data_IF_057751669035
#
_entry.id   IF_057751669035
#
_cell.length_a   1.000
_cell.length_b   1.000
_cell.length_c   1.000
_cell.angle_alpha   90.00
_cell.angle_beta   90.00
_cell.angle_gamma   90.00
#
_symmetry.space_group_name_H-M   'P 1'
#
loop_
_entity.id
_entity.type
_entity.pdbx_description
1 polymer ?
#
# COMPACT_ATOMS: atom_id res chain seq x y z
N UNK A 1 -5.41 26.44 -8.13
CA UNK A 1 -5.50 24.81 -7.58
C UNK A 1 -4.26 24.64 -7.39
N UNK A 2 -4.19 23.93 -6.26
CA UNK A 2 -3.12 23.11 -6.00
C UNK A 2 -2.99 21.57 -6.02
N UNK A 3 -2.72 20.97 -6.66
CA UNK A 3 -2.96 18.96 -5.87
C UNK A 3 -1.40 18.43 -5.94
N UNK A 4 -1.69 17.36 -4.67
CA UNK A 4 -0.72 16.48 -4.70
C UNK A 4 -1.13 14.97 -4.71
N UNK A 5 -0.37 13.94 -5.29
CA UNK A 5 -0.89 12.51 -5.54
C UNK A 5 0.05 12.36 -4.38
N UNK A 6 -0.61 11.38 -3.40
CA UNK A 6 0.95 10.62 -2.35
C UNK A 6 1.02 9.05 -3.28
N UNK A 7 2.39 8.67 -3.00
CA UNK A 7 2.43 8.33 -4.08
C UNK A 7 2.31 6.91 -2.96
N UNK A 8 1.36 5.91 -3.94
CA UNK A 8 0.27 4.97 -3.39
C UNK A 8 1.46 3.99 -2.16
N UNK A 9 0.82 3.77 -0.90
CA UNK A 9 2.32 2.74 -0.72
C UNK A 9 1.72 1.28 -1.00
N UNK A 10 2.78 0.33 -0.86
CA UNK A 10 2.56 -0.99 -1.26
C UNK A 10 2.02 -1.48 -0.03
N UNK A 11 1.33 -2.68 -0.38
CA UNK A 11 -0.07 -3.84 0.46
C UNK A 11 0.83 -4.55 0.79
N UNK A 12 2.77 -4.37 0.91
CA UNK A 12 3.05 -5.34 1.08
C UNK A 12 4.23 -5.51 2.39
N UNK A 13 3.22 -4.45 3.56
CA UNK A 13 3.84 -4.51 5.18
C UNK A 13 3.62 -3.17 5.99
N UNK A 14 3.84 -3.05 6.78
CA UNK A 14 4.07 -1.87 7.74
C UNK A 14 4.56 -0.74 7.34
N UNK A 15 4.55 0.53 7.69
CA UNK A 15 4.65 1.98 6.95
C UNK A 15 5.77 1.57 8.39
N UNK A 16 6.99 2.57 7.38
CA UNK A 16 8.30 2.89 8.35
C UNK A 16 8.57 4.17 7.96
N UNK A 17 9.54 4.73 8.96
CA UNK A 17 9.96 6.18 9.04
C UNK A 17 10.22 6.91 7.55
N UNK A 18 10.83 6.38 6.44
CA UNK A 18 10.33 7.30 5.26
C UNK A 18 9.64 7.21 4.78
N UNK A 19 8.26 6.48 4.86
CA UNK A 19 7.09 6.94 4.76
C UNK A 19 6.44 7.84 5.27
N UNK A 20 6.64 8.02 6.57
CA UNK A 20 6.02 8.99 7.44
C UNK A 20 7.08 10.23 6.79
N UNK A 21 8.32 10.51 6.93
CA UNK A 21 9.15 11.50 5.78
C UNK A 21 8.38 11.69 4.88
N UNK A 22 7.53 10.78 4.01
CA UNK A 22 7.45 11.64 2.67
C UNK A 22 5.85 12.28 3.10
N UNK A 23 5.25 11.53 3.55
CA UNK A 23 3.46 11.97 3.98
C UNK A 23 3.69 13.80 4.64
N UNK A 24 4.61 13.74 5.90
CA UNK A 24 4.98 15.01 6.25
C UNK A 24 5.20 16.19 5.44
N UNK A 25 6.33 15.92 4.64
CA UNK A 25 6.41 17.59 3.47
C UNK A 25 5.01 17.40 2.63
N UNK A 26 4.65 16.42 2.38
CA UNK A 26 3.37 16.52 1.40
C UNK A 26 2.19 17.19 2.36
N UNK A 27 2.11 17.21 3.58
CA UNK A 27 0.52 16.86 4.61
C UNK A 27 1.20 18.89 4.89
N UNK A 28 2.60 19.23 4.94
CA UNK A 28 3.55 20.89 5.61
C UNK A 28 2.78 21.61 3.83
N UNK A 29 3.02 20.97 2.52
CA UNK A 29 2.75 21.79 1.23
C UNK A 29 1.76 22.11 0.72
N UNK A 30 0.43 20.90 1.26
CA UNK A 30 -1.01 20.91 0.83
C UNK A 30 -1.51 22.22 2.25
N UNK A 31 -1.15 21.81 3.20
CA UNK A 31 -1.85 22.93 4.08
C UNK A 31 -1.30 24.17 4.14
N UNK A 32 0.05 24.67 3.65
CA UNK A 32 0.58 25.99 3.39
C UNK A 32 -0.25 26.44 1.95
N UNK A 33 -1.03 25.39 1.15
CA UNK A 33 -1.68 26.03 -0.01
C UNK A 33 -2.89 26.19 0.09
N UNK A 34 -3.27 25.64 1.12
CA UNK A 34 -4.77 25.85 1.26
C UNK A 34 -4.47 27.23 2.21
N UNK A 35 -3.62 27.34 3.08
CA UNK A 35 -3.33 28.56 4.04
C UNK A 35 -3.38 29.80 3.06
N UNK A 36 -2.68 29.88 1.81
CA UNK A 36 -2.52 30.45 0.62
C UNK A 36 -3.48 30.87 -0.28
N UNK A 37 -5.19 30.09 0.27
CA UNK A 37 -6.35 30.11 -0.06
C UNK A 37 -6.21 30.07 -2.06
N UNK A 38 -5.37 28.74 -2.17
CA UNK A 38 -5.52 27.76 -3.11
C UNK A 38 -6.80 26.72 -2.80
N UNK A 39 -7.27 25.95 -4.01
CA UNK A 39 -8.18 25.19 -4.03
C UNK A 39 -7.34 23.95 -3.70
N UNK A 40 -6.92 23.35 -2.64
CA UNK A 40 -5.78 22.35 -2.22
C UNK A 40 -6.34 20.82 -2.19
N UNK A 41 -5.73 19.83 -2.97
CA UNK A 41 -6.32 18.69 -3.26
C UNK A 41 -5.20 17.65 -2.77
N UNK A 42 -5.28 16.48 -1.82
CA UNK A 42 -4.36 15.52 -1.60
C UNK A 42 -5.34 14.35 -1.37
N UNK A 43 -4.49 13.52 -3.10
CA UNK A 43 -5.57 12.33 -3.48
C UNK A 43 -4.63 11.13 -2.80
N UNK A 44 -5.22 10.40 -1.48
CA UNK A 44 -4.47 9.16 -1.14
C UNK A 44 -5.08 7.84 -2.26
N UNK A 45 -4.22 6.88 -1.72
CA UNK A 45 -4.33 5.62 -2.61
C UNK A 45 -3.32 4.67 -1.98
N UNK A 46 -3.56 3.21 -2.78
CA UNK A 46 -2.59 1.87 -1.84
C UNK A 46 -2.01 1.04 -3.85
N UNK A 47 -1.24 0.93 -3.54
CA UNK A 47 -0.49 0.32 -4.51
C UNK A 47 -0.81 -1.35 -4.34
N UNK A 48 -0.89 -2.02 -5.26
CA UNK A 48 -1.48 -3.62 -5.34
C UNK A 48 0.11 -4.44 -5.32
N UNK A 49 1.42 -3.93 -5.67
CA UNK A 49 2.48 -4.37 -5.39
C UNK A 49 2.64 -5.82 -6.25
N UNK A 50 2.15 -6.36 -7.28
CA UNK A 50 1.54 -7.61 -7.68
C UNK A 50 2.72 -8.63 -7.29
N UNK A 51 4.30 -8.41 -7.46
CA UNK A 51 4.93 -9.24 -7.43
C UNK A 51 5.23 -9.26 -6.17
N UNK A 52 5.32 -7.85 -5.88
CA UNK A 52 6.24 -8.05 -3.77
C UNK A 52 4.96 -8.52 -3.28
N UNK A 53 3.79 -8.50 -3.21
CA UNK A 53 2.32 -8.83 -2.90
C UNK A 53 2.83 -10.92 -2.79
N UNK A 54 2.47 -11.01 -3.95
CA UNK A 54 3.00 -12.39 -4.27
C UNK A 54 4.31 -13.42 -3.64
N UNK A 55 4.97 -12.85 -3.15
CA UNK A 55 6.74 -12.98 -2.44
C UNK A 55 5.76 -12.99 -1.44
N UNK A 56 5.89 -12.10 -1.01
CA UNK A 56 5.02 -12.38 0.76
C UNK A 56 4.18 -13.39 0.83
N UNK A 57 2.90 -13.07 -0.04
CA UNK A 57 1.89 -14.62 0.31
C UNK A 57 2.55 -15.92 0.05
N UNK A 58 2.76 -16.19 -0.56
CA UNK A 58 4.27 -17.20 -0.91
C UNK A 58 4.89 -17.71 0.49
N UNK A 59 5.56 -16.65 0.85
CA UNK A 59 6.27 -16.71 2.14
C UNK A 59 5.87 -16.92 3.25
N UNK A 60 4.71 -16.25 3.63
CA UNK A 60 3.36 -16.84 4.74
C UNK A 60 2.77 -18.29 4.18
N UNK A 61 2.48 -18.35 3.45
CA UNK A 61 1.81 -20.04 2.93
C UNK A 61 3.44 -21.01 3.40
N UNK A 62 3.98 -20.65 2.75
CA UNK A 62 5.39 -21.98 3.52
C UNK A 62 5.76 -22.14 4.74
N UNK A 63 5.39 -20.75 5.14
CA UNK A 63 5.35 -20.69 7.30
C UNK A 63 4.60 -21.57 8.00
N UNK A 64 3.22 -21.49 6.88
CA UNK A 64 2.12 -22.70 6.79
C UNK A 64 2.43 -23.82 6.91
N UNK A 65 3.46 -24.30 5.95
CA UNK A 65 3.94 -25.27 5.51
C UNK A 65 3.20 -25.69 4.33
N UNK A 66 2.30 -25.08 3.43
CA UNK A 66 1.48 -24.94 2.08
C UNK A 66 2.74 -24.30 0.98
N UNK A 67 2.60 -25.54 -0.08
CA UNK A 67 3.39 -24.95 -1.08
C UNK A 67 2.30 -24.26 -2.60
N UNK A 68 2.84 -23.18 -3.00
CA UNK A 68 1.79 -22.42 -3.86
C UNK A 68 1.77 -23.31 -5.36
N UNK A 69 2.22 -24.39 -5.56
CA UNK A 69 2.59 -25.83 -6.26
C UNK A 69 1.26 -26.43 -6.27
N UNK A 70 0.77 -26.53 -4.64
CA UNK A 70 -0.37 -27.26 -4.35
C UNK A 70 -1.91 -26.61 -4.53
N UNK A 71 -1.41 -25.31 -4.68
CA UNK A 71 -3.07 -24.48 -4.74
C UNK A 71 -3.55 -23.81 -6.25
N UNK A 72 -3.99 -24.51 -6.24
CA UNK A 72 -5.25 -23.66 -8.14
C UNK A 72 -4.93 -22.01 -8.19
N UNK A 73 -5.44 -21.48 -8.93
CA UNK A 73 -5.70 -20.43 -8.86
C UNK A 73 -6.37 -19.53 -8.15
N UNK A 74 -7.60 -20.21 -8.21
CA UNK A 74 -8.65 -19.80 -7.09
C UNK A 74 -8.43 -19.24 -5.63
N UNK A 75 -7.73 -20.44 -5.29
CA UNK A 75 -7.27 -20.81 -3.66
C UNK A 75 -6.00 -20.01 -3.36
N UNK A 76 -5.11 -19.79 -4.44
CA UNK A 76 -4.56 -19.08 -3.99
C UNK A 76 -4.75 -17.24 -4.15
N UNK A 77 -5.56 -17.02 -5.50
CA UNK A 77 -6.40 -15.28 -5.12
C UNK A 77 -7.01 -15.51 -3.28
N UNK A 78 -7.81 -16.31 -3.18
CA UNK A 78 -8.70 -16.16 -1.48
C UNK A 78 -7.23 -15.91 -0.70
N UNK A 79 -5.97 -16.11 -0.38
CA UNK A 79 -4.98 -16.31 0.39
C UNK A 79 -4.36 -14.88 -0.24
N UNK A 80 -4.23 -14.01 -1.33
CA UNK A 80 -4.10 -12.73 -1.83
C UNK A 80 -4.88 -11.62 -1.50
N UNK A 81 -6.20 -12.24 -1.34
CA UNK A 81 -7.37 -11.17 -0.54
C UNK A 81 -7.12 -11.10 0.90
N UNK A 82 -7.04 -12.67 1.47
CA UNK A 82 -6.65 -12.18 2.54
C UNK A 82 -5.46 -11.75 3.35
N UNK A 83 -4.36 -12.00 2.41
CA UNK A 83 -3.17 -11.05 2.54
C UNK A 83 -3.22 -9.51 2.50
N UNK A 84 -4.19 -8.77 1.14
CA UNK A 84 -4.61 -7.40 1.43
C UNK A 84 -5.35 -7.34 2.27
N UNK A 85 -6.73 -7.48 2.76
CA UNK A 85 -7.67 -7.06 3.62
C UNK A 85 -6.58 -6.87 5.21
N UNK A 86 -5.71 -7.66 5.55
CA UNK A 86 -4.66 -7.94 6.33
C UNK A 86 -3.91 -6.33 6.53
N UNK A 87 -3.02 -6.01 5.03
CA UNK A 87 -2.09 -5.20 5.04
C UNK A 87 -2.53 -4.18 4.20
N UNK A 88 -3.42 -3.77 3.83
CA UNK A 88 -4.53 -3.17 2.82
C UNK A 88 -4.27 -1.08 3.39
N UNK A 89 -4.55 -1.45 4.46
CA UNK A 89 -4.77 -0.36 4.80
C UNK A 89 -6.19 0.03 5.57
#
# INVERSE_FOLDING_TARGET
>A
AYTVVIPPPNVTGMLHMGHVLNNTLQDVFVRRARMMGLNACWVPGTDHASIATEAKVVAMLREKGIKKSDLSREGFMEHAWEWKEKYGG
#
